data_IF_418482723495
#
_entry.id   IF_418482723495
#
_cell.length_a   1.000
_cell.length_b   1.000
_cell.length_c   1.000
_cell.angle_alpha   90.00
_cell.angle_beta   90.00
_cell.angle_gamma   90.00
#
_symmetry.space_group_name_H-M   'P 1'
#
loop_
_entity.id
_entity.type
_entity.pdbx_description
1 polymer ?
#
# COMPACT_ATOMS: atom_id res chain seq x y z
N UNK A 1 10.17 22.71 72.11
CA UNK A 1 11.37 22.22 71.02
C UNK A 1 10.50 21.66 70.05
N UNK A 2 9.31 21.87 68.91
CA UNK A 2 8.92 21.18 68.34
C UNK A 2 9.22 21.27 66.73
N UNK A 3 9.44 20.01 66.45
CA UNK A 3 9.43 19.63 64.85
C UNK A 3 8.69 20.01 64.07
N UNK A 4 8.57 21.20 63.04
CA UNK A 4 7.31 20.81 61.83
C UNK A 4 7.73 20.01 60.79
N UNK A 5 7.05 19.09 60.37
CA UNK A 5 7.61 18.25 59.51
C UNK A 5 6.68 18.48 57.95
N UNK A 6 7.57 19.13 57.19
CA UNK A 6 7.08 19.64 56.42
C UNK A 6 6.87 18.43 55.17
N UNK A 7 5.79 18.03 54.83
CA UNK A 7 5.64 16.80 53.38
C UNK A 7 5.71 17.64 52.29
N UNK A 8 6.25 17.26 51.45
CA UNK A 8 6.75 17.43 49.81
C UNK A 8 5.77 16.43 49.11
N UNK A 9 4.69 17.28 48.96
CA UNK A 9 3.90 16.49 47.86
C UNK A 9 4.35 16.30 46.45
N UNK A 10 5.11 15.53 45.61
CA UNK A 10 5.60 15.62 44.86
C UNK A 10 4.40 15.16 44.05
N UNK A 11 3.85 16.21 42.95
CA UNK A 11 2.74 15.47 41.77
C UNK A 11 3.33 15.25 40.77
N UNK A 12 3.42 14.20 40.31
CA UNK A 12 3.55 13.71 39.23
C UNK A 12 2.70 13.98 38.12
N UNK A 13 2.63 14.59 37.46
CA UNK A 13 2.55 14.75 36.09
C UNK A 13 2.42 13.46 35.11
N UNK A 14 1.20 12.82 35.10
CA UNK A 14 1.27 11.63 33.83
C UNK A 14 0.71 12.66 32.58
N UNK A 15 2.02 13.04 31.83
CA UNK A 15 1.65 13.28 30.66
C UNK A 15 1.33 12.15 29.76
N UNK A 16 0.13 12.13 29.39
CA UNK A 16 -0.45 11.10 28.02
C UNK A 16 -0.28 11.71 26.86
N UNK A 17 0.79 10.61 26.06
CA UNK A 17 1.11 10.86 25.10
C UNK A 17 -0.61 11.10 24.17
N UNK A 18 -0.41 11.54 23.45
CA UNK A 18 -1.78 11.20 22.23
C UNK A 18 -1.04 9.89 21.27
N UNK A 19 -1.99 8.49 21.94
CA UNK A 19 -2.27 7.80 21.25
C UNK A 19 -2.89 7.64 19.94
N UNK A 20 -1.80 7.57 19.01
CA UNK A 20 -1.82 7.81 17.40
C UNK A 20 -3.05 6.10 17.44
N UNK A 21 -4.57 6.12 16.65
CA UNK A 21 -5.25 5.66 16.69
C UNK A 21 -5.02 3.99 15.25
N UNK A 22 -5.44 2.72 15.62
CA UNK A 22 -4.88 1.83 15.29
C UNK A 22 -5.03 1.86 13.43
N UNK A 23 -6.47 2.58 13.30
CA UNK A 23 -7.25 3.20 12.09
C UNK A 23 -6.05 3.56 11.41
N UNK A 24 -5.71 5.00 12.14
CA UNK A 24 -4.95 5.92 11.31
C UNK A 24 -3.51 5.24 10.99
N UNK A 25 -2.74 4.41 11.75
CA UNK A 25 -1.73 3.96 11.30
C UNK A 25 -1.30 3.02 10.37
N UNK A 26 -2.94 2.11 10.61
CA UNK A 26 -2.89 1.51 9.55
C UNK A 26 -3.28 1.94 7.60
N UNK A 27 -4.13 3.35 7.56
CA UNK A 27 -4.23 4.04 6.68
C UNK A 27 -2.83 4.59 6.22
N UNK A 28 -2.10 5.09 6.77
CA UNK A 28 -0.56 5.61 6.96
C UNK A 28 -0.04 4.25 6.24
N UNK A 29 0.36 2.96 6.71
CA UNK A 29 0.70 2.31 6.44
C UNK A 29 0.36 1.74 4.85
N UNK A 30 -0.97 1.87 3.99
CA UNK A 30 -1.04 1.65 3.15
C UNK A 30 -0.65 2.79 2.02
N UNK A 31 -1.25 4.31 2.19
CA UNK A 31 -0.37 5.14 1.32
C UNK A 31 0.76 5.04 1.54
N UNK A 32 1.68 4.61 2.24
CA UNK A 32 3.11 4.36 2.21
C UNK A 32 3.56 3.16 1.11
N UNK A 33 2.43 2.54 1.35
CA UNK A 33 2.56 0.64 -0.34
C UNK A 33 2.38 1.22 -0.99
N UNK A 34 1.53 1.90 -1.45
CA UNK A 34 0.65 3.02 -2.36
C UNK A 34 1.82 3.97 -3.11
N UNK A 35 2.52 4.51 -2.63
CA UNK A 35 3.27 5.85 -2.70
C UNK A 35 4.50 5.00 -3.77
N UNK A 36 4.95 3.71 -2.54
CA UNK A 36 6.05 2.88 -3.08
C UNK A 36 6.14 2.44 -4.49
N UNK A 37 4.81 1.58 -4.53
CA UNK A 37 4.18 1.03 -5.76
C UNK A 37 3.85 1.88 -6.88
N UNK A 38 3.49 2.94 -7.12
CA UNK A 38 3.12 3.94 -7.97
C UNK A 38 4.69 4.63 -7.76
N UNK A 39 5.66 4.71 -7.46
CA UNK A 39 6.67 4.99 -7.58
C UNK A 39 7.62 3.84 -8.28
N UNK A 40 7.64 2.58 -8.03
CA UNK A 40 8.31 1.80 -9.36
C UNK A 40 7.80 1.29 -10.46
N UNK A 41 6.46 1.82 -10.40
CA UNK A 41 5.14 1.40 -12.03
C UNK A 41 6.00 2.37 -12.54
N UNK A 42 5.82 3.94 -11.99
CA UNK A 42 6.10 4.71 -12.50
C UNK A 42 7.61 4.84 -13.29
N UNK A 43 8.17 4.31 -12.46
CA UNK A 43 9.95 4.38 -13.36
C UNK A 43 9.75 2.69 -14.24
N UNK A 44 8.43 1.80 -14.82
CA UNK A 44 8.87 0.99 -15.53
C UNK A 44 9.64 -0.25 -14.93
N UNK A 45 9.74 -0.22 -13.40
CA UNK A 45 10.77 -0.83 -13.16
C UNK A 45 9.67 -2.57 -12.25
N UNK A 46 9.76 -2.87 -13.33
CA UNK A 46 8.25 -4.66 -12.89
C UNK A 46 9.03 -5.59 -12.43
N UNK A 47 10.66 -5.18 -11.65
CA UNK A 47 11.13 -6.39 -10.85
C UNK A 47 10.72 -5.44 -9.54
N UNK A 48 10.99 -4.34 -9.59
CA UNK A 48 10.85 -3.40 -8.15
C UNK A 48 9.08 -3.84 -7.88
N UNK A 49 8.67 -3.10 -8.95
CA UNK A 49 7.09 -3.68 -8.82
C UNK A 49 6.54 -5.18 -7.80
N UNK A 50 7.07 -6.22 -8.61
CA UNK A 50 6.74 -7.81 -8.30
C UNK A 50 7.80 -7.63 -6.88
N UNK A 51 8.99 -7.16 -6.58
CA UNK A 51 9.32 -6.97 -4.91
C UNK A 51 8.22 -6.54 -4.09
N UNK A 52 7.70 -5.73 -4.31
CA UNK A 52 6.40 -5.73 -3.20
C UNK A 52 5.29 -6.49 -2.78
N UNK A 53 5.41 -7.49 -3.70
CA UNK A 53 4.53 -8.78 -3.41
C UNK A 53 5.03 -9.94 -2.37
N UNK A 54 4.91 -10.44 -1.77
CA UNK A 54 4.52 -11.98 -1.13
C UNK A 54 5.30 -12.74 -2.20
N UNK A 55 5.67 -13.93 -1.87
CA UNK A 55 5.89 -15.27 -2.43
C UNK A 55 4.44 -15.71 -3.11
N UNK A 56 3.87 -16.03 -2.49
CA UNK A 56 2.65 -16.53 -2.30
C UNK A 56 1.42 -15.99 -2.73
N UNK A 57 1.58 -14.11 -3.58
CA UNK A 57 0.88 -13.74 -3.82
C UNK A 57 -0.05 -13.68 -5.08
N UNK A 58 -1.40 -13.06 -5.28
CA UNK A 58 -1.83 -13.37 -6.71
C UNK A 58 -2.45 -11.63 -7.33
N UNK A 59 -2.15 -11.87 -8.60
CA UNK A 59 -2.98 -10.85 -8.79
C UNK A 59 -4.11 -11.38 -9.93
N UNK A 60 -5.25 -10.74 -9.87
CA UNK A 60 -6.30 -10.48 -10.75
C UNK A 60 -6.62 -9.54 -11.62
N UNK A 61 -5.91 -9.72 -12.78
CA UNK A 61 -6.21 -7.92 -13.95
C UNK A 61 -7.72 -8.53 -14.37
N UNK A 62 -8.11 -7.74 -15.12
CA UNK A 62 -9.54 -7.87 -15.75
C UNK A 62 -9.36 -8.75 -16.83
N UNK A 63 -8.55 -8.96 -17.04
CA UNK A 63 -7.77 -10.37 -18.72
C UNK A 63 -8.48 -12.01 -18.23
N UNK A 64 -8.79 -11.99 -16.67
CA UNK A 64 -8.98 -12.87 -16.34
C UNK A 64 -8.11 -14.29 -16.07
N UNK A 65 -6.91 -13.90 -16.28
CA UNK A 65 -5.55 -14.55 -16.28
C UNK A 65 -5.12 -14.15 -14.68
N UNK A 66 -5.14 -15.14 -13.52
CA UNK A 66 -4.08 -14.85 -12.67
C UNK A 66 -3.06 -15.11 -13.06
N UNK A 67 -2.62 -13.91 -12.86
CA UNK A 67 -0.60 -14.19 -12.43
C UNK A 67 -0.56 -14.63 -10.56
N UNK A 68 0.45 -15.77 -10.51
CA UNK A 68 0.71 -16.07 -9.45
C UNK A 68 2.38 -16.42 -9.05
N UNK A 69 2.45 -15.54 -7.70
CA UNK A 69 3.89 -15.30 -7.44
C UNK A 69 4.62 -14.34 -8.09
N UNK A 70 5.92 -13.80 -7.45
CA UNK A 70 6.37 -12.55 -8.09
C UNK A 70 6.90 -12.89 -9.44
N UNK A 71 7.64 -13.75 -9.89
CA UNK A 71 7.73 -14.13 -11.45
C UNK A 71 6.95 -13.55 -12.69
N UNK A 72 5.37 -14.62 -12.29
CA UNK A 72 4.21 -14.15 -13.13
C UNK A 72 4.01 -12.92 -13.15
N UNK A 73 3.55 -11.82 -11.31
CA UNK A 73 3.60 -10.63 -11.76
C UNK A 73 4.24 -9.63 -12.34
N UNK A 74 5.85 -9.88 -11.85
CA UNK A 74 6.62 -9.37 -12.89
C UNK A 74 6.58 -9.21 -14.40
N UNK A 75 6.15 -10.42 -14.90
CA UNK A 75 5.93 -10.62 -16.66
C UNK A 75 4.65 -10.21 -17.04
N UNK A 76 3.61 -9.95 -16.21
CA UNK A 76 2.31 -9.29 -16.16
C UNK A 76 2.37 -7.61 -16.18
N UNK A 77 3.51 -7.13 -15.54
CA UNK A 77 3.82 -5.48 -15.24
C UNK A 77 4.65 -5.05 -16.32
N UNK A 78 5.86 -5.93 -16.85
CA UNK A 78 6.69 -5.92 -18.20
C UNK A 78 5.65 -5.98 -19.08
N UNK A 79 4.80 -5.99 -19.64
CA UNK A 79 3.92 -6.47 -20.50
C UNK A 79 3.15 -5.30 -20.65
N UNK A 80 2.68 -5.14 -19.50
CA UNK A 80 1.54 -3.35 -20.11
C UNK A 80 2.73 -2.40 -20.04
N UNK A 81 4.15 -2.32 -19.48
CA UNK A 81 5.17 -1.12 -19.84
C UNK A 81 5.41 -0.92 -20.96
N UNK A 82 5.46 -2.51 -21.72
CA UNK A 82 6.15 -2.82 -23.30
C UNK A 82 4.97 -2.49 -23.94
N UNK A 83 3.37 -2.18 -23.54
CA UNK A 83 2.51 -1.74 -24.52
C UNK A 83 2.06 -0.39 -23.77
N UNK A 84 3.14 0.60 -23.66
CA UNK A 84 3.02 2.07 -23.14
C UNK A 84 2.32 2.47 -21.86
N UNK A 85 1.70 1.84 -21.31
CA UNK A 85 1.35 2.05 -19.98
C UNK A 85 2.08 3.05 -18.62
N UNK A 86 1.88 4.43 -18.60
CA UNK A 86 2.35 5.19 -17.90
C UNK A 86 1.49 5.75 -16.98
N UNK A 87 2.06 6.78 -15.73
CA UNK A 87 1.60 7.84 -15.04
C UNK A 87 0.71 7.34 -14.30
N UNK A 88 0.86 6.13 -13.51
CA UNK A 88 -0.11 5.55 -12.60
C UNK A 88 0.08 6.48 -11.12
N UNK A 89 -1.42 6.21 -11.24
CA UNK A 89 -1.19 6.90 -9.84
C UNK A 89 -2.77 5.91 -8.60
N UNK A 90 -2.67 5.84 -7.76
CA UNK A 90 -3.44 4.98 -6.50
C UNK A 90 -3.98 6.28 -5.61
N UNK A 91 -5.27 6.41 -5.74
CA UNK A 91 -6.05 7.22 -4.42
C UNK A 91 -6.37 6.68 -3.62
N UNK A 92 -5.73 6.33 -2.40
CA UNK A 92 -7.11 5.33 -1.43
C UNK A 92 -8.32 5.95 -1.27
N UNK A 93 -9.11 4.96 -1.16
CA UNK A 93 -10.44 5.35 -0.73
C UNK A 93 -11.01 4.94 0.62
N UNK A 94 -10.28 3.47 1.28
CA UNK A 94 -10.87 2.99 2.36
C UNK A 94 -9.38 2.10 3.07
N UNK A 95 -9.16 1.94 4.27
CA UNK A 95 -7.91 1.03 4.53
C UNK A 95 -8.77 0.51 5.96
N UNK A 96 -8.54 -0.75 6.33
CA UNK A 96 -8.52 -1.33 7.41
C UNK A 96 -7.73 -2.46 7.59
N UNK A 97 -8.10 -3.35 9.06
CA UNK A 97 -7.06 -4.64 9.15
C UNK A 97 -6.72 -4.41 10.52
N UNK A 98 -6.06 -6.07 10.71
CA UNK A 98 -5.22 -5.76 11.61
C UNK A 98 -3.21 -6.19 11.68
N UNK A 99 -3.06 -6.57 12.75
CA UNK A 99 -1.37 -6.48 13.19
C UNK A 99 -1.03 -7.48 11.96
N UNK A 100 -1.35 -8.21 11.58
CA UNK A 100 -1.33 -9.29 9.95
C UNK A 100 -1.70 -8.76 8.85
N UNK A 101 -2.93 -8.93 9.18
CA UNK A 101 -3.32 -8.54 7.07
C UNK A 101 -4.42 -7.03 7.50
N UNK A 102 -3.79 -6.29 6.08
CA UNK A 102 -4.74 -5.31 5.85
C UNK A 102 -5.45 -4.86 4.83
N UNK A 103 -5.89 -4.41 4.53
CA UNK A 103 -6.72 -4.35 3.41
C UNK A 103 -6.68 -2.54 2.94
N UNK A 104 -6.50 -2.51 1.40
CA UNK A 104 -6.64 -1.01 1.16
C UNK A 104 -7.24 -1.16 -0.33
N UNK A 105 -8.52 -0.36 -0.43
CA UNK A 105 -9.22 0.01 -1.64
C UNK A 105 -8.92 1.62 -2.03
N UNK A 106 -8.87 1.63 -3.94
CA UNK A 106 -8.59 2.67 -3.87
C UNK A 106 -9.31 3.22 -5.49
N UNK A 107 -8.83 4.87 -5.86
CA UNK A 107 -9.15 4.29 -7.24
C UNK A 107 -7.46 4.34 -7.90
N UNK A 108 -7.55 4.18 -9.15
CA UNK A 108 -6.94 4.31 -10.26
C UNK A 108 -6.91 4.72 -11.18
N UNK A 109 -5.54 5.03 -11.57
CA UNK A 109 -5.29 6.20 -12.92
C UNK A 109 -4.25 5.45 -13.47
N UNK A 110 -4.24 5.72 -14.93
CA UNK A 110 -3.31 5.71 -15.64
C UNK A 110 -3.19 6.29 -16.84
N UNK A 111 -2.11 6.41 -17.68
CA UNK A 111 -2.02 6.73 -19.45
C UNK A 111 -2.18 5.19 -20.58
N UNK A 112 -2.62 5.13 -21.12
CA UNK A 112 -2.51 3.80 -22.19
C UNK A 112 -1.99 4.75 -23.40
N UNK A 113 -2.42 3.87 -24.49
CA UNK A 113 -2.64 4.32 -25.92
C UNK A 113 -3.56 3.63 -26.79
N UNK A 114 -4.58 4.25 -27.83
CA UNK A 114 -5.65 3.74 -28.02
C UNK A 114 -4.55 2.74 -29.47
N UNK A 115 -5.51 2.24 -30.16
CA UNK A 115 -5.19 1.68 -31.36
C UNK A 115 -4.66 2.38 -32.32
N UNK A 116 -4.83 3.46 -32.69
CA UNK A 116 -3.90 4.61 -33.28
C UNK A 116 -2.26 5.42 -32.61
N UNK A 117 -1.78 4.31 -31.33
CA UNK A 117 -0.95 5.09 -30.72
C UNK A 117 -1.09 6.28 -29.73
N UNK A 118 -2.26 6.75 -29.77
CA UNK A 118 -2.36 8.05 -29.16
C UNK A 118 -2.99 7.86 -27.29
N UNK A 119 -1.96 8.75 -26.56
CA UNK A 119 -2.50 8.72 -25.46
C UNK A 119 -3.76 8.72 -25.11
N UNK A 120 -4.53 7.64 -24.31
CA UNK A 120 -5.54 7.31 -23.48
C UNK A 120 -5.77 7.46 -22.10
N UNK A 121 -6.75 8.05 -21.44
CA UNK A 121 -7.09 7.83 -20.06
C UNK A 121 -7.48 6.39 -19.80
N UNK A 122 -6.84 5.72 -18.44
CA UNK A 122 -7.45 4.49 -18.21
C UNK A 122 -7.55 5.17 -16.54
N UNK A 123 -8.73 4.06 -16.33
CA UNK A 123 -8.72 4.36 -14.97
C UNK A 123 -9.84 3.29 -14.20
N UNK A 124 -9.94 2.88 -13.21
CA UNK A 124 -10.90 2.03 -12.57
C UNK A 124 -10.79 2.14 -10.79
N UNK A 125 -10.92 0.97 -10.44
CA UNK A 125 -11.05 0.53 -8.99
C UNK A 125 -9.80 -0.89 -8.82
N UNK A 126 -9.46 -0.51 -7.37
CA UNK A 126 -8.68 -1.64 -7.13
C UNK A 126 -8.45 -1.64 -5.83
N UNK A 127 -8.67 -3.13 -5.56
CA UNK A 127 -8.61 -3.91 -3.94
C UNK A 127 -7.18 -4.79 -4.00
N UNK A 128 -6.59 -4.64 -2.32
CA UNK A 128 -5.64 -4.64 -2.27
C UNK A 128 -5.52 -5.67 -0.56
N UNK A 129 -5.18 -6.56 -0.19
CA UNK A 129 -4.74 -7.55 0.41
C UNK A 129 -3.34 -7.56 0.81
N UNK A 130 -2.56 -6.82 2.22
CA UNK A 130 -1.60 -7.17 2.33
C UNK A 130 -1.06 -7.67 3.52
N UNK A 131 -0.15 -8.32 3.80
CA UNK A 131 0.58 -8.84 4.51
C UNK A 131 1.83 -8.15 4.98
N UNK A 132 1.44 -7.69 6.98
CA UNK A 132 2.46 -6.75 7.35
C UNK A 132 3.50 -7.88 7.60
N UNK A 133 4.97 -7.45 7.11
CA UNK A 133 6.40 -7.70 7.51
C UNK A 133 6.63 -7.87 8.82
N UNK A 134 7.57 -8.08 9.34
CA UNK A 134 8.37 -8.22 10.39
C UNK A 134 9.06 -6.62 10.98
N UNK A 135 9.36 -6.41 9.68
CA UNK A 135 9.83 -4.48 9.92
C UNK A 135 8.67 -3.89 9.74
N UNK A 136 7.23 -4.16 10.27
CA UNK A 136 6.47 -3.39 10.06
C UNK A 136 5.60 -2.78 8.45
N UNK A 137 6.71 -2.97 7.25
CA UNK A 137 6.30 -2.32 6.10
C UNK A 137 4.89 -3.49 5.50
N UNK A 138 4.23 -3.07 4.64
CA UNK A 138 3.58 -4.29 4.08
C UNK A 138 3.80 -4.83 2.41
N UNK A 139 3.62 -5.87 2.47
CA UNK A 139 3.72 -6.89 0.96
C UNK A 139 2.38 -7.35 0.69
N UNK A 140 1.96 -6.70 -0.84
CA UNK A 140 0.31 -7.15 -1.30
C UNK A 140 0.51 -8.83 -1.18
N UNK A 141 -0.25 -9.45 -1.07
CA UNK A 141 -0.89 -10.99 -0.81
C UNK A 141 -1.92 -10.99 -2.44
N UNK A 142 -3.54 -9.96 -2.19
CA UNK A 142 -3.73 -10.32 -3.15
C UNK A 142 -4.46 -8.78 -3.86
N UNK A 143 -4.08 -8.79 -5.18
CA UNK A 143 -4.29 -7.94 -5.95
C UNK A 143 -5.43 -7.49 -6.62
N UNK A 144 -6.62 -6.89 -7.02
CA UNK A 144 -7.18 -6.90 -8.19
C UNK A 144 -7.85 -5.77 -8.76
N UNK A 145 -8.08 -5.29 -9.89
CA UNK A 145 -8.65 -4.52 -10.27
C UNK A 145 -9.21 -4.41 -11.58
N UNK A 146 -10.01 -3.71 -11.84
CA UNK A 146 -11.08 -3.33 -12.99
C UNK A 146 -10.71 -2.22 -14.08
#
# INVERSE_FOLDING_TARGET
>A
MRLVHTSAMVLCLLIAAPGVSLAEDVRGSVEKAYTAWDAAFNKQDAKAVAATYVASARLMPPTHQVASGPAEIEKFWAGLFAGGVTGHKLEIIDAGGDDKVVFGTAKWSATGKDKDGKPMPLSGLAMHVFERQADGSLKLRLQTFN
#
